data_IF_067149108952
#
_entry.id   IF_067149108952
#
_cell.length_a   1.000
_cell.length_b   1.000
_cell.length_c   1.000
_cell.angle_alpha   90.00
_cell.angle_beta   90.00
_cell.angle_gamma   90.00
#
_symmetry.space_group_name_H-M   'P 1'
#
loop_
_entity.id
_entity.type
_entity.pdbx_description
1 polymer ?
#
# COMPACT_ATOMS: atom_id res chain seq x y z
N UNK A 1 9.63 -37.22 21.96
CA UNK A 1 8.78 -36.89 21.35
C UNK A 1 8.17 -35.43 21.70
N UNK A 2 8.60 -34.68 22.70
CA UNK A 2 8.13 -33.49 22.51
C UNK A 2 8.90 -32.33 21.45
N UNK A 3 10.23 -32.40 21.84
CA UNK A 3 11.54 -31.78 20.35
C UNK A 3 11.07 -32.50 19.15
N UNK A 4 10.24 -34.04 18.87
CA UNK A 4 10.24 -34.08 17.23
C UNK A 4 9.07 -33.42 17.01
N UNK A 5 7.44 -33.40 17.94
CA UNK A 5 6.41 -32.89 17.57
C UNK A 5 6.98 -31.02 17.12
N UNK A 6 7.86 -30.49 17.98
CA UNK A 6 8.32 -28.91 17.62
C UNK A 6 9.53 -29.08 16.77
N UNK A 7 9.89 -29.93 16.00
CA UNK A 7 10.46 -30.13 14.47
C UNK A 7 9.48 -30.18 13.52
N UNK A 8 8.51 -31.38 13.58
CA UNK A 8 7.32 -31.62 12.52
C UNK A 8 6.96 -30.03 12.23
N UNK A 9 6.66 -29.46 13.36
CA UNK A 9 6.06 -28.06 13.83
C UNK A 9 6.76 -27.11 12.68
N UNK A 10 8.06 -26.84 13.10
CA UNK A 10 8.92 -26.42 12.27
C UNK A 10 9.02 -26.49 11.08
N UNK A 11 9.03 -27.44 10.44
CA UNK A 11 8.91 -28.06 9.22
C UNK A 11 7.52 -27.35 8.40
N UNK A 12 6.34 -28.01 9.07
CA UNK A 12 5.25 -27.29 8.70
C UNK A 12 5.36 -25.70 7.97
N UNK A 13 5.38 -24.98 9.19
CA UNK A 13 5.66 -23.84 9.43
C UNK A 13 6.64 -23.34 7.94
N UNK A 14 7.32 -23.65 7.82
CA UNK A 14 8.40 -23.25 7.27
C UNK A 14 8.34 -23.70 5.85
N UNK A 15 7.20 -24.99 5.40
CA UNK A 15 6.64 -25.31 4.30
C UNK A 15 5.68 -24.28 3.77
N UNK A 16 4.76 -23.94 4.99
CA UNK A 16 3.62 -22.55 4.37
C UNK A 16 4.94 -21.67 4.35
N UNK A 17 5.43 -21.21 4.38
CA UNK A 17 6.42 -19.94 3.98
C UNK A 17 6.57 -19.82 3.07
N UNK A 18 7.22 -21.13 2.66
CA UNK A 18 7.69 -21.21 1.40
C UNK A 18 6.60 -21.41 0.28
N UNK A 19 5.70 -21.97 0.67
CA UNK A 19 4.47 -21.72 -0.40
C UNK A 19 4.03 -19.84 -0.45
N UNK A 20 4.27 -19.03 0.58
CA UNK A 20 3.84 -17.60 0.39
C UNK A 20 5.29 -17.21 -0.49
N UNK A 21 6.52 -17.09 -0.30
CA UNK A 21 7.41 -16.96 -0.90
C UNK A 21 7.64 -17.04 -2.59
N UNK A 22 7.14 -18.39 -2.80
CA UNK A 22 7.34 -18.71 -4.24
C UNK A 22 6.04 -19.06 -4.75
N UNK A 23 5.11 -19.43 -4.35
CA UNK A 23 3.90 -19.74 -4.66
C UNK A 23 3.16 -18.05 -5.16
N UNK A 24 3.23 -17.37 -3.88
CA UNK A 24 2.24 -16.02 -4.16
C UNK A 24 3.04 -14.97 -4.31
N UNK A 25 4.20 -14.64 -3.48
CA UNK A 25 4.85 -13.35 -3.69
C UNK A 25 5.69 -13.80 -5.48
N UNK A 26 6.08 -14.39 -5.30
CA UNK A 26 6.87 -15.59 -6.98
C UNK A 26 5.71 -15.06 -7.82
N UNK A 27 4.58 -15.11 -7.92
CA UNK A 27 3.71 -14.53 -8.97
C UNK A 27 3.79 -13.10 -9.01
N UNK A 28 3.95 -12.27 -8.12
CA UNK A 28 4.86 -11.01 -8.34
C UNK A 28 6.32 -11.11 -8.98
N UNK A 29 7.05 -11.53 -7.88
CA UNK A 29 8.61 -11.26 -7.89
C UNK A 29 9.47 -11.52 -9.08
N UNK A 30 8.47 -13.00 -9.99
CA UNK A 30 9.14 -13.09 -11.23
C UNK A 30 8.83 -13.28 -12.70
N UNK A 31 7.32 -12.31 -12.36
CA UNK A 31 6.98 -12.02 -13.57
C UNK A 31 7.63 -11.02 -14.31
N UNK A 32 7.59 -11.29 -15.52
CA UNK A 32 8.21 -9.99 -16.54
C UNK A 32 7.51 -8.93 -16.46
N UNK A 33 8.07 -7.67 -16.36
CA UNK A 33 7.24 -6.56 -16.33
C UNK A 33 5.73 -6.56 -17.23
N UNK A 34 4.97 -6.04 -17.06
CA UNK A 34 3.75 -5.25 -18.30
C UNK A 34 3.52 -4.25 -18.74
N UNK A 35 4.03 -3.98 -19.74
CA UNK A 35 4.29 -2.75 -20.64
C UNK A 35 2.80 -2.76 -21.63
N UNK A 36 1.68 -1.75 -20.44
CA UNK A 36 1.00 -1.27 -21.17
C UNK A 36 1.19 -0.50 -22.80
N UNK A 37 0.10 -0.44 -23.52
CA UNK A 37 0.26 0.10 -24.60
C UNK A 37 -0.73 1.76 -24.18
N UNK A 38 0.26 2.72 -24.39
CA UNK A 38 -0.45 4.38 -24.13
C UNK A 38 -1.26 4.57 -24.72
N UNK A 39 -2.27 5.06 -23.65
CA UNK A 39 -3.73 4.85 -24.38
C UNK A 39 -4.20 6.33 -24.06
N UNK A 40 -5.13 7.57 -24.75
CA UNK A 40 -5.33 8.45 -24.99
C UNK A 40 -6.94 9.00 -24.19
N UNK A 41 -6.70 8.45 -22.91
CA UNK A 41 -8.53 8.13 -22.15
C UNK A 41 -8.56 9.32 -21.39
N UNK A 42 -9.42 10.00 -21.63
CA UNK A 42 -9.52 11.10 -20.53
C UNK A 42 -9.36 10.71 -19.04
N UNK A 43 -8.37 11.26 -18.35
CA UNK A 43 -8.25 11.21 -16.68
C UNK A 43 -8.50 11.75 -15.69
N UNK A 44 -9.47 12.10 -14.66
CA UNK A 44 -9.42 13.02 -13.45
C UNK A 44 -8.53 12.21 -12.24
N UNK A 45 -7.45 13.13 -12.17
CA UNK A 45 -6.28 13.17 -10.66
C UNK A 45 -7.03 13.62 -9.94
N UNK A 46 -7.32 12.65 -8.81
CA UNK A 46 -7.74 13.42 -7.42
C UNK A 46 -6.92 12.91 -6.61
N UNK A 47 -6.77 14.67 -5.69
CA UNK A 47 -6.01 15.12 -4.50
C UNK A 47 -6.61 15.23 -3.44
N UNK A 48 -6.78 14.58 -2.53
CA UNK A 48 -7.29 15.14 -1.04
C UNK A 48 -6.36 15.52 -0.44
N UNK A 49 -6.42 16.38 0.07
CA UNK A 49 -5.46 16.99 1.34
C UNK A 49 -5.97 17.56 2.61
N UNK A 50 -5.23 17.70 4.07
CA UNK A 50 -5.51 18.22 4.58
C UNK A 50 -4.31 19.26 5.56
N UNK A 51 -4.34 19.97 5.70
CA UNK A 51 -3.11 20.92 6.08
C UNK A 51 -2.19 20.09 5.46
N UNK A 52 -2.19 20.41 4.25
CA UNK A 52 -0.38 19.91 3.60
C UNK A 52 -0.12 21.07 2.95
N UNK A 53 -0.31 22.27 3.14
CA UNK A 53 0.20 23.43 2.12
C UNK A 53 1.60 23.24 2.05
N UNK A 54 2.77 22.94 2.54
CA UNK A 54 4.14 22.79 2.15
C UNK A 54 4.57 22.30 0.89
N UNK A 55 3.69 20.63 0.75
CA UNK A 55 3.62 19.75 0.45
C UNK A 55 2.48 20.28 -0.93
N UNK A 56 1.41 20.44 -1.05
CA UNK A 56 0.69 20.93 -2.27
C UNK A 56 1.89 22.16 -3.51
N UNK A 57 2.36 23.46 -2.31
CA UNK A 57 3.12 23.87 -2.90
C UNK A 57 4.19 23.40 -4.36
N UNK A 58 4.47 22.51 -3.83
CA UNK A 58 5.80 21.62 -3.97
C UNK A 58 5.23 20.62 -5.14
N UNK A 59 4.44 19.62 -4.84
CA UNK A 59 3.77 18.74 -5.75
C UNK A 59 2.62 18.94 -6.30
N UNK A 60 1.83 20.05 -6.65
CA UNK A 60 0.94 20.08 -7.58
C UNK A 60 1.15 20.80 -8.98
N UNK A 61 2.52 21.13 -8.64
CA UNK A 61 3.07 21.77 -9.94
C UNK A 61 3.75 20.18 -10.86
N UNK A 62 4.16 19.22 -10.39
CA UNK A 62 4.76 17.93 -10.72
C UNK A 62 3.93 17.23 -11.31
N UNK A 63 2.61 17.39 -10.69
CA UNK A 63 1.13 16.75 -11.04
C UNK A 63 0.36 17.42 -12.77
N UNK A 64 0.61 18.75 -12.69
CA UNK A 64 0.47 19.72 -13.55
C UNK A 64 1.11 19.53 -14.95
N UNK A 65 2.54 19.07 -14.69
CA UNK A 65 3.74 18.65 -15.57
C UNK A 65 3.47 17.46 -16.13
N UNK A 66 2.44 17.03 -16.03
CA UNK A 66 2.29 15.45 -16.94
C UNK A 66 2.55 15.21 -18.42
N UNK A 67 3.41 14.35 -18.88
CA UNK A 67 2.97 14.64 -20.71
C UNK A 67 1.73 13.52 -21.24
N UNK A 68 0.74 14.11 -20.92
CA UNK A 68 -0.67 13.51 -21.06
C UNK A 68 -2.04 14.50 -21.41
N UNK A 69 -2.47 13.82 -22.86
CA UNK A 69 -2.99 14.88 -23.75
C UNK A 69 -4.57 15.45 -22.94
N UNK A 70 -4.80 14.55 -22.11
CA UNK A 70 -6.53 15.28 -21.70
C UNK A 70 -6.76 14.38 -20.34
N UNK A 71 -6.58 15.64 -19.27
CA UNK A 71 -6.93 15.28 -18.19
C UNK A 71 -7.14 16.65 -17.43
N UNK A 72 -8.19 15.97 -16.18
CA UNK A 72 -8.41 17.41 -14.84
C UNK A 72 -7.99 16.94 -13.45
N UNK A 73 -7.01 18.05 -12.84
CA UNK A 73 -6.62 17.89 -11.60
C UNK A 73 -7.61 18.30 -10.61
N UNK A 74 -8.09 17.12 -9.82
CA UNK A 74 -9.67 17.78 -8.76
C UNK A 74 -8.71 17.39 -7.71
N UNK A 75 -8.36 18.95 -7.33
CA UNK A 75 -8.11 19.09 -5.92
C UNK A 75 -9.22 19.31 -4.31
N UNK A 76 -9.28 18.80 -3.28
CA UNK A 76 -10.13 18.14 -2.65
C UNK A 76 -9.42 19.32 -1.52
N UNK A 77 -10.04 20.23 -0.29
CA UNK A 77 -9.68 20.56 0.29
C UNK A 77 -10.25 19.42 1.66
N UNK A 78 -9.84 18.87 2.80
CA UNK A 78 -10.73 18.45 3.38
C UNK A 78 -10.78 19.67 5.07
N UNK A 79 -11.14 20.51 4.98
CA UNK A 79 -11.27 21.32 5.99
C UNK A 79 -10.04 21.91 6.47
N UNK A 80 -9.02 22.01 5.82
CA UNK A 80 -7.61 22.54 6.28
C UNK A 80 -7.72 23.65 6.98
N UNK A 81 -6.84 23.77 8.16
CA UNK A 81 -6.99 25.20 8.50
C UNK A 81 -5.38 26.28 7.94
N UNK A 82 -5.05 25.61 7.50
CA UNK A 82 -3.68 26.40 7.33
C UNK A 82 -3.69 26.66 5.82
N UNK A 83 -2.50 27.36 4.66
CA UNK A 83 -2.87 28.00 3.71
C UNK A 83 -3.13 26.68 2.96
N UNK A 84 -2.87 25.46 2.62
CA UNK A 84 -4.13 24.58 1.77
C UNK A 84 -4.45 25.18 1.08
N UNK A 85 -5.96 25.35 1.28
CA UNK A 85 -7.31 26.07 0.30
C UNK A 85 -7.36 27.08 -0.29
N UNK A 86 -6.11 27.99 0.47
CA UNK A 86 -5.74 29.48 -0.48
C UNK A 86 -4.71 28.86 -1.77
N UNK A 87 -4.12 28.07 -1.60
CA UNK A 87 -3.64 27.15 -2.44
C UNK A 87 -3.65 26.67 -3.40
N UNK A 88 -5.02 26.14 -3.46
CA UNK A 88 -6.02 25.38 -4.18
C UNK A 88 -6.50 26.47 -5.23
N UNK A 89 -7.35 27.34 -4.43
CA UNK A 89 -7.77 28.46 -5.06
C UNK A 89 -7.00 29.35 -6.20
N UNK A 90 -5.62 29.20 -5.96
CA UNK A 90 -4.42 29.95 -6.41
C UNK A 90 -4.66 29.22 -8.12
N UNK A 91 -3.91 27.57 -7.86
CA UNK A 91 -3.96 27.22 -8.87
C UNK A 91 -5.02 26.64 -9.69
N UNK A 92 -6.25 27.08 -8.97
CA UNK A 92 -7.87 26.86 -9.94
C UNK A 92 -7.50 27.85 -10.88
N UNK A 93 -7.79 29.01 -10.62
CA UNK A 93 -7.53 30.49 -11.37
C UNK A 93 -6.04 30.07 -12.30
N UNK A 94 -5.02 29.92 -11.79
CA UNK A 94 -3.78 29.80 -12.86
C UNK A 94 -3.83 28.57 -14.24
N UNK A 95 -5.10 27.62 -13.76
CA UNK A 95 -4.81 26.18 -14.51
C UNK A 95 -5.91 26.07 -14.96
N UNK A 96 -6.69 26.06 -15.89
CA UNK A 96 -8.38 25.64 -16.07
C UNK A 96 -8.34 23.60 -16.31
N UNK A 97 -7.05 23.62 -16.17
CA UNK A 97 -7.22 21.80 -15.52
C UNK A 97 -7.76 21.44 -14.37
N UNK A 98 -7.64 22.75 -12.98
CA UNK A 98 -7.75 22.24 -11.78
C UNK A 98 -9.41 22.63 -11.79
N UNK A 99 -9.59 21.97 -10.70
CA UNK A 99 -10.83 22.55 -10.27
C UNK A 99 -10.92 21.90 -8.39
N UNK A 100 -11.19 23.03 -8.25
CA UNK A 100 -11.20 23.02 -6.21
C UNK A 100 -12.44 22.68 -5.84
N UNK A 101 -12.34 21.56 -4.91
CA UNK A 101 -13.74 20.93 -4.26
C UNK A 101 -13.82 21.06 -2.86
N UNK A 102 -14.35 21.96 -2.07
CA UNK A 102 -14.12 22.51 -0.68
C UNK A 102 -15.09 21.43 -0.05
N UNK A 103 -14.18 21.11 1.37
CA UNK A 103 -15.08 20.28 1.99
C UNK A 103 -15.49 21.55 3.59
N UNK A 104 -16.73 21.69 3.37
CA UNK A 104 -16.66 22.47 5.02
C UNK A 104 -16.81 21.33 5.99
N UNK A 105 -16.15 21.52 7.38
CA UNK A 105 -16.26 21.03 8.82
C UNK A 105 -17.34 20.75 8.83
N UNK A 106 -18.23 19.49 8.75
CA UNK A 106 -19.64 19.11 8.96
C UNK A 106 -19.53 17.96 9.96
N UNK A 107 -20.25 18.37 11.11
CA UNK A 107 -19.71 17.53 12.14
C UNK A 107 -20.87 16.26 12.19
N UNK A 108 -22.41 16.16 11.65
CA UNK A 108 -23.14 15.35 10.89
C UNK A 108 -22.55 14.06 10.42
N UNK A 109 -21.26 14.55 9.54
CA UNK A 109 -20.83 13.31 8.62
C UNK A 109 -19.23 13.05 8.82
N UNK A 110 -19.39 13.27 10.15
CA UNK A 110 -17.60 12.61 10.40
C UNK A 110 -16.29 12.69 9.93
N UNK A 111 -16.06 14.05 9.43
CA UNK A 111 -15.40 14.78 9.02
C UNK A 111 -13.97 13.77 8.75
N UNK A 112 -14.44 12.76 7.53
CA UNK A 112 -13.40 12.11 7.27
C UNK A 112 -13.04 12.06 5.77
N UNK A 113 -11.53 11.97 5.39
CA UNK A 113 -11.22 11.49 3.93
C UNK A 113 -11.89 11.19 3.14
N UNK A 114 -13.00 10.39 3.69
CA UNK A 114 -14.47 9.52 2.78
C UNK A 114 -15.11 9.94 2.12
N UNK A 115 -15.65 11.11 3.03
CA UNK A 115 -16.32 12.51 2.86
C UNK A 115 -15.78 12.89 1.95
N UNK A 116 -14.93 13.61 1.94
CA UNK A 116 -13.87 14.43 1.19
C UNK A 116 -13.88 13.37 -0.42
N UNK A 117 -13.32 12.27 -0.54
CA UNK A 117 -13.11 11.89 -1.46
C UNK A 117 -14.10 11.82 -2.38
N UNK A 118 -15.54 11.21 -1.69
CA UNK A 118 -16.56 10.97 -2.39
C UNK A 118 -17.02 12.10 -2.85
N UNK A 119 -17.04 13.33 -2.56
CA UNK A 119 -17.31 14.87 -3.17
C UNK A 119 -16.33 15.33 -4.42
N UNK A 120 -15.44 14.84 -3.91
CA UNK A 120 -14.06 14.76 -5.51
C UNK A 120 -14.68 13.96 -6.45
N UNK A 121 -14.75 12.27 -5.90
CA UNK A 121 -14.98 11.44 -7.34
C UNK A 121 -16.38 11.97 -8.22
N UNK A 122 -16.95 12.37 -7.49
CA UNK A 122 -18.80 12.94 -8.24
C UNK A 122 -18.72 14.25 -8.92
N UNK A 123 -17.61 15.25 -8.42
CA UNK A 123 -17.39 16.30 -9.01
C UNK A 123 -16.06 16.14 -9.97
N UNK A 124 -15.58 14.97 -10.21
CA UNK A 124 -14.85 14.29 -11.61
C UNK A 124 -15.61 14.22 -12.45
N UNK A 125 -14.49 14.97 -13.90
CA UNK A 125 -15.31 15.01 -15.20
C UNK A 125 -15.47 13.72 -15.88
N UNK A 126 -14.12 12.83 -15.63
CA UNK A 126 -14.09 11.95 -16.26
C UNK A 126 -14.26 10.65 -15.79
N UNK A 127 -14.27 9.60 -16.32
CA UNK A 127 -14.29 8.14 -16.22
C UNK A 127 -13.44 7.35 -15.84
N UNK A 128 -12.63 7.75 -15.97
CA UNK A 128 -11.08 7.33 -15.70
C UNK A 128 -10.47 8.02 -14.00
N UNK A 129 -10.51 7.23 -12.75
CA UNK A 129 -9.50 8.37 -11.86
C UNK A 129 -8.75 7.80 -11.56
N UNK A 130 -7.55 8.45 -11.19
CA UNK A 130 -6.43 8.34 -10.85
C UNK A 130 -6.45 9.00 -9.58
N UNK A 131 -5.81 8.62 -8.56
CA UNK A 131 -5.91 8.60 -7.18
C UNK A 131 -4.16 8.82 -6.42
N UNK A 132 -3.86 10.20 -5.94
CA UNK A 132 -2.49 10.05 -5.26
C UNK A 132 -2.85 11.08 -4.24
N UNK A 133 -2.01 11.02 -3.07
CA UNK A 133 -2.45 11.54 -1.39
C UNK A 133 -1.36 13.18 -2.08
N UNK A 134 -2.02 14.55 -0.73
CA UNK A 134 -1.36 15.43 -1.22
C UNK A 134 -0.05 15.84 -0.96
N UNK A 135 0.98 14.47 0.02
CA UNK A 135 1.84 14.58 0.71
C UNK A 135 2.98 13.44 -0.34
N UNK A 136 2.19 13.23 -1.90
CA UNK A 136 2.70 12.51 -2.57
C UNK A 136 3.03 13.12 -4.00
N UNK A 137 4.20 12.93 -4.76
CA UNK A 137 4.47 13.09 -6.19
C UNK A 137 4.77 11.86 -7.10
N UNK A 138 4.43 12.31 -8.07
CA UNK A 138 4.83 11.44 -9.69
C UNK A 138 6.19 11.11 -9.46
N UNK A 139 6.87 9.78 -9.77
CA UNK A 139 8.36 9.32 -9.95
C UNK A 139 9.05 10.63 -11.33
N UNK A 140 7.63 10.45 -12.39
CA UNK A 140 7.89 10.73 -13.86
C UNK A 140 6.87 11.74 -14.35
N UNK A 141 7.16 12.84 -15.34
CA UNK A 141 6.45 13.15 -16.36
C UNK A 141 5.09 12.09 -17.00
N UNK A 142 5.19 10.76 -16.98
CA UNK A 142 4.87 9.66 -17.38
C UNK A 142 4.01 9.03 -16.85
N UNK A 143 3.46 9.42 -15.40
CA UNK A 143 2.56 8.36 -14.44
C UNK A 143 1.26 8.51 -14.66
N UNK A 144 0.51 9.25 -15.60
CA UNK A 144 -0.59 9.50 -15.80
C UNK A 144 -0.57 8.09 -16.76
N UNK A 145 0.36 8.58 -17.91
CA UNK A 145 0.41 7.14 -19.11
C UNK A 145 0.64 6.35 -18.73
N UNK A 146 1.76 5.82 -17.70
CA UNK A 146 1.60 4.35 -17.23
C UNK A 146 0.44 3.97 -16.54
N UNK A 147 -0.05 4.20 -15.78
CA UNK A 147 -1.22 3.91 -15.37
C UNK A 147 -2.63 3.56 -15.85
N UNK A 148 -2.69 4.47 -16.92
CA UNK A 148 -3.76 4.29 -17.82
C UNK A 148 -3.77 3.25 -18.95
N UNK A 149 -2.55 3.29 -19.00
CA UNK A 149 -2.15 1.90 -20.29
C UNK A 149 -2.51 0.59 -19.88
N UNK A 150 -2.76 0.52 -18.55
CA UNK A 150 -3.38 -1.11 -18.09
C UNK A 150 -4.48 -0.97 -18.27
N UNK A 151 -5.42 -0.19 -18.01
CA UNK A 151 -6.75 -0.22 -18.61
C UNK A 151 -7.74 -1.21 -19.60
N UNK A 152 -8.22 -1.67 -19.78
CA UNK A 152 -8.78 -2.68 -20.65
C UNK A 152 -10.34 -2.45 -20.57
N UNK A 153 -11.08 -3.32 -21.31
CA UNK A 153 -12.49 -3.54 -21.03
C UNK A 153 -12.76 -4.23 -19.83
N UNK A 154 -12.22 -5.02 -19.83
CA UNK A 154 -12.03 -5.97 -18.13
C UNK A 154 -11.15 -5.68 -17.28
N UNK A 155 -10.11 -5.00 -17.36
CA UNK A 155 -9.82 -4.25 -16.30
C UNK A 155 -9.97 -2.52 -16.03
N UNK A 156 -10.57 -2.63 -14.93
CA UNK A 156 -11.15 -1.65 -14.81
C UNK A 156 -10.52 -0.66 -13.61
N UNK A 157 -9.68 -1.54 -12.70
CA UNK A 157 -8.86 -0.92 -11.41
C UNK A 157 -7.50 -1.48 -11.37
N UNK A 158 -6.45 -0.47 -11.24
CA UNK A 158 -5.02 -0.43 -11.50
C UNK A 158 -4.32 -0.34 -10.16
N UNK A 159 -3.71 -1.34 -9.39
CA UNK A 159 -2.72 -0.89 -8.12
C UNK A 159 -1.64 -0.70 -8.84
N UNK A 160 -1.10 1.11 -8.28
CA UNK A 160 -0.09 0.63 -8.62
C UNK A 160 0.93 0.74 -6.84
N UNK A 161 2.49 1.13 -7.23
CA UNK A 161 3.55 0.89 -5.85
C UNK A 161 3.20 2.80 -5.23
N UNK A 162 3.04 3.12 -4.26
CA UNK A 162 3.56 4.16 -3.35
C UNK A 162 4.77 3.80 -2.69
N UNK A 163 5.66 4.58 -2.65
CA UNK A 163 6.77 4.72 -2.53
C UNK A 163 7.38 5.39 -1.57
N UNK A 164 8.40 5.33 -0.37
CA UNK A 164 9.24 6.10 0.30
C UNK A 164 10.37 6.69 -0.49
N UNK A 165 10.24 8.06 -0.37
CA UNK A 165 11.77 8.69 -0.48
C UNK A 165 12.70 8.10 0.53
N UNK A 166 14.22 7.92 -0.01
CA UNK A 166 15.09 7.48 0.28
C UNK A 166 15.77 8.65 1.38
N UNK A 167 16.30 8.19 2.61
CA UNK A 167 16.86 9.09 3.18
C UNK A 167 18.30 8.73 3.99
N UNK A 168 19.27 9.06 3.23
CA UNK A 168 20.84 9.05 3.43
C UNK A 168 20.53 8.80 4.82
N UNK A 169 21.67 7.60 5.28
CA UNK A 169 22.22 7.12 6.63
C UNK A 169 20.69 6.82 8.08
N UNK A 170 19.93 7.05 7.52
CA UNK A 170 18.68 6.62 8.33
C UNK A 170 17.98 4.73 8.16
N UNK A 171 18.51 4.63 9.70
CA UNK A 171 17.81 3.23 9.75
C UNK A 171 15.88 3.26 9.91
N UNK A 172 16.14 4.20 9.87
CA UNK A 172 14.08 3.93 10.09
C UNK A 172 13.73 4.20 9.41
N UNK A 173 14.00 4.81 8.03
CA UNK A 173 13.68 5.14 6.73
C UNK A 173 13.56 4.13 5.83
N UNK A 174 15.29 2.88 5.95
CA UNK A 174 15.02 2.03 5.49
C UNK A 174 14.32 0.65 6.14
N UNK A 175 13.57 0.51 7.34
CA UNK A 175 12.90 0.09 7.51
C UNK A 175 11.60 -0.02 7.43
N UNK A 176 11.10 1.36 6.93
CA UNK A 176 9.98 1.63 6.44
C UNK A 176 9.76 1.43 4.80
N UNK A 177 10.79 1.88 4.50
CA UNK A 177 10.86 1.23 2.81
C UNK A 177 10.32 -0.29 2.98
N UNK A 178 11.77 -1.12 3.90
CA UNK A 178 11.50 -2.76 3.93
C UNK A 178 10.04 -2.98 4.04
N UNK A 179 9.18 -2.66 5.03
CA UNK A 179 8.28 -2.85 5.41
C UNK A 179 7.16 -2.35 4.14
N UNK A 180 7.21 -1.29 3.43
CA UNK A 180 6.64 -0.95 2.34
C UNK A 180 6.84 -2.21 1.02
N UNK A 181 8.20 -2.40 0.60
CA UNK A 181 8.27 -3.68 -0.05
C UNK A 181 7.71 -4.68 0.21
N UNK A 182 7.43 -5.24 1.26
CA UNK A 182 6.96 -6.72 2.04
C UNK A 182 5.39 -6.54 1.58
N UNK A 183 4.67 -5.29 2.07
CA UNK A 183 3.68 -5.08 2.15
C UNK A 183 3.12 -5.08 0.50
N UNK A 184 3.94 -4.40 -0.55
CA UNK A 184 3.72 -4.08 -1.63
C UNK A 184 4.00 -5.51 -2.42
N UNK A 185 4.92 -6.56 -2.17
CA UNK A 185 5.46 -8.15 -2.77
C UNK A 185 3.86 -8.68 -2.18
N UNK A 186 3.39 -8.65 -1.05
CA UNK A 186 2.16 -8.99 -0.62
C UNK A 186 1.08 -8.58 -1.87
N UNK A 187 0.40 -7.33 -1.87
CA UNK A 187 -0.93 -7.38 -2.67
C UNK A 187 -0.29 -7.76 -3.81
N UNK A 188 0.24 -7.18 -4.33
CA UNK A 188 0.92 -7.52 -6.06
C UNK A 188 0.90 -9.04 -6.22
N UNK A 189 1.15 -10.09 -5.62
CA UNK A 189 1.46 -11.48 -5.45
C UNK A 189 0.22 -11.91 -5.71
N UNK A 190 -0.89 -11.13 -4.16
CA UNK A 190 -2.37 -12.05 -4.04
C UNK A 190 -2.93 -11.52 -5.63
N UNK A 191 -2.94 -9.91 -6.12
CA UNK A 191 -2.87 -9.55 -7.11
C UNK A 191 -3.04 -10.77 -8.30
N UNK A 192 -1.90 -10.85 -8.66
CA UNK A 192 -1.34 -11.90 -9.62
C UNK A 192 -2.14 -13.56 -9.37
N UNK A 193 -2.47 -13.66 -8.68
CA UNK A 193 -2.76 -14.98 -8.24
C UNK A 193 -4.35 -14.94 -8.65
N UNK A 194 -5.00 -13.79 -8.91
CA UNK A 194 -6.47 -13.42 -8.63
C UNK A 194 -7.17 -13.09 -7.42
N UNK A 195 -6.39 -13.02 -6.85
CA UNK A 195 -6.69 -12.42 -5.07
C UNK A 195 -6.66 -11.33 -4.67
N UNK A 196 -7.00 -10.05 -5.43
CA UNK A 196 -6.17 -8.69 -4.85
C UNK A 196 -7.73 -8.41 -3.52
N UNK A 197 -7.08 -7.84 -2.78
CA UNK A 197 -7.50 -7.45 -1.35
C UNK A 197 -7.17 -6.38 -1.28
N UNK A 198 -6.10 -5.24 -1.50
CA UNK A 198 -6.12 -4.36 -1.36
C UNK A 198 -5.29 -3.35 -2.10
N UNK A 199 -4.94 -2.37 -1.72
CA UNK A 199 -4.24 -0.77 -2.41
C UNK A 199 -3.81 -0.11 -1.82
N UNK A 200 -3.04 1.02 -2.33
CA UNK A 200 -2.31 1.96 -1.49
C UNK A 200 -3.37 3.31 -2.14
N UNK A 201 -3.87 4.01 -1.58
CA UNK A 201 -4.44 5.44 -2.19
C UNK A 201 -3.48 6.49 -2.57
N UNK A 202 -2.13 6.14 -1.93
CA UNK A 202 -0.94 7.25 -2.80
C UNK A 202 -1.05 7.19 -4.38
N UNK A 203 -0.98 5.86 -4.87
CA UNK A 203 -1.14 5.35 -6.05
C UNK A 203 -1.83 4.20 -6.54
N UNK A 204 -3.55 4.39 -7.20
CA UNK A 204 -4.16 3.53 -7.27
C UNK A 204 -5.35 4.56 -8.00
N UNK A 205 -5.85 3.87 -9.54
CA UNK A 205 -6.80 4.38 -10.33
C UNK A 205 -7.80 3.11 -10.38
N UNK A 206 -8.84 4.20 -10.80
CA UNK A 206 -10.08 3.09 -11.23
C UNK A 206 -11.06 3.62 -11.87
N UNK A 207 -11.98 2.99 -12.94
CA UNK A 207 -13.15 3.57 -13.51
C UNK A 207 -14.53 4.20 -12.43
N UNK A 208 -14.56 5.38 -12.29
CA UNK A 208 -15.84 6.04 -11.63
C UNK A 208 -16.86 4.85 -11.34
N UNK A 209 -16.95 4.18 -12.18
CA UNK A 209 -18.16 2.70 -11.99
C UNK A 209 -18.13 2.40 -10.94
N UNK A 210 -17.26 1.61 -10.84
CA UNK A 210 -15.96 0.77 -9.54
C UNK A 210 -16.95 0.99 -8.25
N UNK A 211 -16.56 2.70 -8.24
CA UNK A 211 -17.39 3.29 -6.86
C UNK A 211 -18.19 2.96 -6.24
N UNK A 212 -19.27 3.28 -7.67
CA UNK A 212 -20.90 3.25 -7.58
C UNK A 212 -21.22 1.94 -7.32
N UNK A 213 -20.44 0.98 -8.21
CA UNK A 213 -21.02 -0.38 -7.99
C UNK A 213 -21.49 -1.29 -6.81
N UNK A 214 -20.06 -0.65 -5.75
CA UNK A 214 -20.10 -0.75 -4.79
C UNK A 214 -20.82 0.17 -3.07
N UNK A 215 -21.56 0.55 -3.64
CA UNK A 215 -21.85 2.33 -3.17
C UNK A 215 -21.09 2.90 -2.72
N UNK A 216 -20.37 2.74 -2.77
CA UNK A 216 -18.58 3.59 -2.54
C UNK A 216 -18.09 3.46 -1.32
N UNK A 217 -17.87 4.11 -0.46
CA UNK A 217 -17.47 4.07 1.07
C UNK A 217 -18.57 3.48 2.21
N UNK A 218 -19.97 3.60 1.73
CA UNK A 218 -21.19 3.48 2.55
C UNK A 218 -20.81 2.18 3.65
N UNK A 219 -20.16 1.14 3.52
CA UNK A 219 -20.24 -0.22 4.25
C UNK A 219 -19.20 0.32 5.44
N UNK A 220 -18.27 1.20 4.92
CA UNK A 220 -17.20 1.45 6.25
C UNK A 220 -17.07 3.14 6.11
N UNK A 221 -18.23 3.73 5.88
CA UNK A 221 -17.59 5.00 6.41
C UNK A 221 -17.58 5.50 7.77
N UNK A 222 -18.19 4.46 8.73
CA UNK A 222 -17.76 4.86 10.01
C UNK A 222 -16.12 4.38 10.40
N UNK A 223 -15.67 3.53 9.70
CA UNK A 223 -14.64 3.41 9.62
C UNK A 223 -13.44 4.84 9.64
N UNK A 224 -12.15 5.31 9.92
CA UNK A 224 -11.79 6.16 9.82
C UNK A 224 -10.80 6.66 8.53
N UNK A 225 -9.97 5.23 8.22
CA UNK A 225 -8.95 5.13 7.59
C UNK A 225 -9.41 3.88 6.62
N UNK A 226 -9.14 3.24 5.24
CA UNK A 226 -9.64 2.07 4.26
C UNK A 226 -10.51 3.06 3.35
N UNK A 227 -9.96 3.82 3.30
CA UNK A 227 -10.56 4.75 1.53
C UNK A 227 -9.85 3.71 0.04
N UNK A 228 -8.62 3.38 0.59
CA UNK A 228 -8.15 2.37 -0.42
C UNK A 228 -8.22 1.18 0.12
N UNK A 229 -8.05 0.71 0.92
CA UNK A 229 -7.44 -0.96 1.16
C UNK A 229 -8.89 -1.74 1.31
N UNK A 230 -10.09 -0.78 2.08
CA UNK A 230 -11.23 -1.69 2.23
C UNK A 230 -12.13 -1.42 1.07
N UNK A 231 -11.78 -0.14 0.27
CA UNK A 231 -12.58 -0.38 -1.30
C UNK A 231 -12.31 -1.29 -1.56
N UNK A 232 -10.79 -1.38 -2.09
CA UNK A 232 -10.51 -2.83 -3.15
C UNK A 232 -10.88 -3.85 -2.61
N UNK A 233 -10.96 -4.06 -1.28
CA UNK A 233 -11.23 -5.66 -0.56
C UNK A 233 -12.60 -5.88 -1.27
N UNK A 234 -13.97 -4.78 -1.19
CA UNK A 234 -14.70 -4.77 -1.32
C UNK A 234 -15.21 -4.84 -3.26
N UNK A 235 -14.52 -4.20 -3.78
CA UNK A 235 -14.64 -3.92 -5.16
C UNK A 235 -13.60 -4.70 -6.05
N UNK A 236 -12.68 -4.88 -5.74
CA UNK A 236 -11.64 -5.83 -6.71
C UNK A 236 -12.12 -7.36 -6.65
N UNK A 237 -11.61 -7.55 -7.81
CA UNK A 237 -11.86 -9.06 -8.10
C UNK A 237 -10.51 -9.32 -9.44
N UNK A 238 -10.47 -10.89 -9.15
CA UNK A 238 -9.22 -11.22 -10.34
C UNK A 238 -9.74 -10.87 -11.82
N UNK A 239 -10.79 -10.75 -11.94
CA UNK A 239 -11.37 -9.85 -13.52
C UNK A 239 -11.07 -8.65 -13.84
N UNK A 240 -11.62 -7.74 -12.93
CA UNK A 240 -11.25 -6.86 -13.25
C UNK A 240 -10.22 -5.83 -12.86
N UNK A 241 -9.23 -6.42 -11.83
CA UNK A 241 -7.83 -5.71 -11.35
C UNK A 241 -6.56 -6.20 -12.18
N UNK A 242 -5.59 -5.22 -11.96
CA UNK A 242 -4.56 -5.37 -12.67
C UNK A 242 -3.43 -4.71 -12.40
N UNK A 243 -2.21 -4.90 -11.84
CA UNK A 243 -0.79 -4.07 -11.26
C UNK A 243 -0.37 -3.26 -12.58
N UNK A 244 0.07 -2.29 -11.74
CA UNK A 244 0.72 -1.27 -12.74
C UNK A 244 2.38 -0.88 -11.87
N UNK A 245 3.49 -1.49 -12.25
CA UNK A 245 5.01 -1.97 -11.72
C UNK A 245 6.00 -1.15 -12.71
N UNK A 246 5.83 -0.42 -13.28
CA UNK A 246 7.13 0.25 -14.09
C UNK A 246 7.65 1.41 -13.35
N UNK A 247 9.23 1.87 -13.29
CA UNK A 247 9.58 2.94 -12.55
C UNK A 247 8.76 4.27 -12.73
N UNK A 248 8.86 4.54 -13.74
CA UNK A 248 7.55 5.87 -14.34
C UNK A 248 6.22 5.81 -13.89
N UNK A 249 5.57 4.92 -12.96
CA UNK A 249 4.39 4.49 -12.42
C UNK A 249 4.72 4.98 -11.23
N UNK A 250 5.67 4.84 -10.27
CA UNK A 250 5.64 5.27 -8.97
C UNK A 250 5.19 6.56 -8.46
N UNK A 251 4.93 6.66 -7.04
CA UNK A 251 4.60 7.81 -6.64
C UNK A 251 5.60 7.44 -5.04
N UNK A 252 6.02 9.03 -5.03
CA UNK A 252 6.91 9.15 -3.39
C UNK A 252 6.09 10.26 -2.62
N UNK A 253 6.49 9.62 -1.01
CA UNK A 253 6.72 10.35 -0.15
C UNK A 253 7.22 10.42 0.79
N UNK A 254 7.31 11.23 1.68
CA UNK A 254 8.26 11.30 2.94
C UNK A 254 7.76 10.48 3.64
N UNK A 255 8.85 9.38 4.34
CA UNK A 255 9.05 8.18 5.53
C UNK A 255 8.76 9.16 6.68
N UNK A 256 8.01 8.51 7.93
CA UNK A 256 7.93 9.38 9.28
C UNK A 256 9.18 9.26 9.99
N UNK A 257 9.40 10.52 10.54
CA UNK A 257 10.92 11.06 10.90
C UNK A 257 10.85 9.97 11.62
N UNK A 258 10.32 10.07 12.96
CA UNK A 258 10.70 9.45 14.25
C UNK A 258 9.45 7.74 14.16
N UNK A 259 10.14 6.77 14.93
CA UNK A 259 9.46 5.60 15.64
C UNK A 259 8.39 5.17 15.82
N UNK A 260 7.82 6.86 16.79
CA UNK A 260 6.36 6.76 17.08
C UNK A 260 5.55 7.11 16.67
N UNK A 261 5.62 8.35 15.42
CA UNK A 261 5.00 8.52 14.22
C UNK A 261 4.40 7.65 13.16
N UNK A 262 5.64 6.61 13.15
CA UNK A 262 5.25 5.67 12.33
C UNK A 262 4.61 4.29 13.02
N UNK A 263 4.80 4.00 13.91
CA UNK A 263 3.83 2.74 15.20
C UNK A 263 2.69 3.46 14.69
N UNK A 264 2.54 4.91 15.20
CA UNK A 264 0.73 5.55 15.53
C UNK A 264 0.58 5.04 13.41
N UNK A 265 0.83 5.35 12.71
CA UNK A 265 0.58 5.44 11.24
C UNK A 265 0.17 3.70 11.28
N UNK A 266 1.06 3.05 11.38
CA UNK A 266 1.11 1.16 11.36
C UNK A 266 -0.01 0.86 12.46
N UNK A 267 -0.77 1.40 13.39
CA UNK A 267 -1.58 0.83 14.26
C UNK A 267 -3.07 1.53 13.27
N UNK A 268 -3.14 2.45 13.07
CA UNK A 268 -4.32 2.58 12.37
C UNK A 268 -4.58 2.38 11.27
N UNK A 269 -3.52 1.91 10.47
CA UNK A 269 -3.41 1.23 9.24
C UNK A 269 -3.76 -0.09 9.43
N UNK A 270 -3.64 -0.81 10.56
CA UNK A 270 -3.64 -2.46 10.64
C UNK A 270 -5.41 -2.67 11.39
N UNK A 271 -5.47 -1.32 11.83
CA UNK A 271 -6.88 -1.66 12.58
C UNK A 271 -8.15 -2.02 11.21
N UNK A 272 -7.64 -1.22 9.88
CA UNK A 272 -8.74 -1.46 8.93
C UNK A 272 -8.74 -3.41 8.42
N UNK A 273 -7.51 -3.92 8.61
CA UNK A 273 -7.68 -5.18 8.37
C UNK A 273 -8.72 -6.13 9.19
N UNK A 274 -9.51 -5.69 10.15
CA UNK A 274 -10.78 -6.70 11.28
C UNK A 274 -11.52 -6.58 9.95
N UNK A 275 -12.12 -5.56 9.10
CA UNK A 275 -12.83 -5.46 7.93
C UNK A 275 -12.74 -5.72 6.96
N UNK A 276 -11.79 -6.34 6.84
CA UNK A 276 -11.19 -7.18 4.90
C UNK A 276 -12.13 -8.49 5.30
N UNK A 277 -12.64 -9.27 3.98
CA UNK A 277 -13.38 -10.55 3.25
C UNK A 277 -12.31 -11.92 4.53
N UNK A 278 -12.58 -12.37 5.18
CA UNK A 278 -12.62 -13.74 6.23
C UNK A 278 -11.39 -14.26 5.24
N UNK A 279 -11.69 -14.63 4.29
CA UNK A 279 -10.55 -15.13 3.66
C UNK A 279 -9.16 -14.12 3.45
N UNK A 280 -9.00 -12.71 3.23
CA UNK A 280 -8.02 -12.16 3.29
C UNK A 280 -8.00 -12.03 4.74
N UNK A 281 -8.12 -11.51 5.49
CA UNK A 281 -7.91 -12.02 7.35
C UNK A 281 -7.21 -13.06 7.34
N UNK A 282 -7.73 -14.27 6.96
CA UNK A 282 -7.07 -15.35 7.21
C UNK A 282 -5.69 -15.54 7.28
N UNK A 283 -5.55 -15.59 5.18
CA UNK A 283 -4.53 -15.66 4.95
C UNK A 283 -3.22 -14.54 5.50
N UNK A 284 -3.72 -13.05 5.30
CA UNK A 284 -2.83 -12.60 6.48
C UNK A 284 -2.19 -13.16 7.64
N UNK A 285 -3.26 -13.11 8.53
CA UNK A 285 -3.21 -14.40 9.56
C UNK A 285 -2.42 -15.22 9.52
N UNK A 286 -2.28 -16.21 8.74
CA UNK A 286 -1.43 -17.35 8.65
C UNK A 286 0.28 -17.45 8.01
N UNK A 287 0.03 -16.09 7.24
CA UNK A 287 1.66 -15.43 7.05
C UNK A 287 2.08 -14.98 8.19
N UNK A 288 1.89 -13.78 8.93
CA UNK A 288 1.90 -13.56 10.51
C UNK A 288 2.61 -14.41 10.83
N UNK A 289 1.24 -15.65 11.47
CA UNK A 289 1.74 -16.54 12.42
C UNK A 289 2.79 -17.58 12.29
N UNK A 290 2.74 -17.91 11.25
CA UNK A 290 3.79 -18.42 10.50
C UNK A 290 5.45 -17.89 10.23
N UNK A 291 5.35 -16.80 10.23
CA UNK A 291 6.68 -16.08 10.57
C UNK A 291 6.91 -15.87 12.14
N UNK A 292 5.94 -15.68 12.96
CA UNK A 292 6.24 -16.13 14.59
C UNK A 292 6.53 -17.19 15.04
N UNK A 293 6.07 -18.29 14.88
CA UNK A 293 6.06 -19.22 15.23
C UNK A 293 7.55 -20.22 14.60
N UNK A 294 7.89 -19.60 13.26
CA UNK A 294 9.01 -20.25 12.56
C UNK A 294 10.02 -19.82 13.88
N UNK A 295 10.36 -18.40 13.76
CA UNK A 295 10.98 -18.47 14.86
C UNK A 295 11.69 -18.36 15.81
N UNK A 296 9.71 -18.80 16.81
CA UNK A 296 10.18 -18.88 18.13
C UNK A 296 10.84 -20.82 18.26
N UNK A 297 10.00 -21.55 17.28
CA UNK A 297 10.38 -22.67 17.23
C UNK A 297 11.60 -22.90 17.02
N UNK A 298 12.64 -22.49 15.64
CA UNK A 298 13.82 -22.20 15.59
C UNK A 298 15.14 -21.86 17.07
N UNK A 299 14.81 -21.08 17.34
CA UNK A 299 14.60 -20.60 18.80
C UNK A 299 15.23 -21.71 19.48
N UNK A 300 13.93 -22.27 20.19
CA UNK A 300 13.70 -23.30 20.96
C UNK A 300 14.53 -24.36 20.64
N UNK A 301 14.56 -25.20 19.66
CA UNK A 301 14.89 -26.35 18.69
C UNK A 301 16.78 -25.84 18.72
N UNK A 302 17.27 -24.71 18.28
CA UNK A 302 18.71 -24.91 18.09
C UNK A 302 19.19 -24.42 20.10
N UNK A 303 18.63 -24.07 21.24
CA UNK A 303 18.98 -23.37 22.26
C UNK A 303 18.80 -24.90 23.15
N UNK A 304 18.18 -26.20 22.99
CA UNK A 304 18.41 -27.08 22.97
C UNK A 304 18.82 -28.00 22.52
N UNK A 305 19.67 -27.62 21.00
CA UNK A 305 20.75 -28.23 20.12
C UNK A 305 19.71 -30.00 19.64
N UNK A 306 18.77 -29.69 19.62
CA UNK A 306 18.07 -30.72 19.63
C UNK A 306 17.99 -30.72 17.72
N UNK A 307 18.35 -31.97 17.28
CA UNK A 307 18.70 -31.94 16.23
C UNK A 307 19.38 -30.65 14.96
N UNK A 308 20.32 -29.94 15.77
CA UNK A 308 20.25 -28.58 15.60
C UNK A 308 20.72 -28.52 14.00
N UNK A 309 21.42 -29.37 13.07
CA UNK A 309 21.86 -29.62 12.05
C UNK A 309 20.58 -29.41 10.88
N UNK A 310 19.60 -30.51 11.10
CA UNK A 310 17.89 -29.81 10.17
C UNK A 310 17.85 -29.07 10.58
N UNK A 311 17.69 -28.16 11.84
CA UNK A 311 17.03 -26.99 12.16
C UNK A 311 17.78 -26.06 11.55
N UNK A 312 19.22 -26.08 11.22
CA UNK A 312 19.42 -24.66 10.62
C UNK A 312 19.67 -24.96 9.52
N UNK A 313 19.83 -26.19 8.80
CA UNK A 313 19.42 -26.43 7.22
C UNK A 313 18.31 -26.25 7.15
N UNK A 314 16.72 -25.74 7.77
CA UNK A 314 15.77 -25.53 7.61
C UNK A 314 15.60 -23.84 7.63
N UNK A 315 16.23 -23.48 8.76
CA UNK A 315 16.43 -22.07 9.01
C UNK A 315 17.24 -21.52 7.62
N UNK A 316 18.07 -22.02 6.90
CA UNK A 316 19.39 -21.51 6.05
C UNK A 316 18.13 -21.47 4.53
N UNK A 317 18.06 -22.58 4.44
CA UNK A 317 17.16 -23.01 3.15
C UNK A 317 15.87 -21.70 3.39
N UNK A 318 14.75 -21.81 4.26
CA UNK A 318 14.01 -20.73 4.24
C UNK A 318 14.09 -19.16 4.17
N UNK A 319 15.53 -18.59 4.43
CA UNK A 319 16.02 -17.67 4.34
C UNK A 319 16.37 -17.39 2.98
N UNK A 320 16.97 -18.12 2.06
CA UNK A 320 17.79 -18.50 1.05
C UNK A 320 16.40 -17.80 0.04
N UNK A 321 15.66 -18.82 0.04
CA UNK A 321 13.47 -19.02 -0.63
C UNK A 321 13.24 -17.34 -0.51
N UNK A 322 13.44 -16.69 0.51
CA UNK A 322 12.48 -15.42 1.28
C UNK A 322 13.20 -14.49 0.25
N UNK A 323 14.99 -14.41 0.75
CA UNK A 323 15.53 -13.54 0.04
C UNK A 323 15.38 -13.44 -1.26
N UNK A 324 15.52 -14.98 -2.03
CA UNK A 324 15.49 -14.77 -3.25
C UNK A 324 14.22 -13.82 -3.82
N UNK A 325 13.22 -14.86 -3.16
CA UNK A 325 11.73 -13.79 -3.71
C UNK A 325 11.76 -12.28 -3.36
N UNK A 326 11.95 -11.93 -2.66
CA UNK A 326 12.35 -10.40 -2.08
C UNK A 326 13.28 -9.53 -2.86
N UNK A 327 13.83 -10.29 -3.03
CA UNK A 327 14.91 -9.88 -3.96
C UNK A 327 14.98 -9.44 -5.35
N UNK A 328 14.10 -10.39 -5.68
CA UNK A 328 13.77 -9.96 -7.41
C UNK A 328 12.70 -8.85 -6.78
N UNK A 329 11.72 -8.96 -6.18
CA UNK A 329 10.52 -7.84 -5.93
C UNK A 329 11.22 -6.77 -5.70
N UNK A 330 12.23 -6.42 -4.92
CA UNK A 330 12.86 -5.55 -4.36
C UNK A 330 13.48 -4.63 -5.42
N UNK A 331 14.34 -5.91 -6.94
CA UNK A 331 14.67 -5.03 -8.38
C UNK A 331 13.89 -4.32 -8.98
N UNK A 332 11.92 -4.55 -8.71
CA UNK A 332 11.16 -4.24 -9.47
C UNK A 332 11.00 -3.02 -8.70
N UNK A 333 10.63 -3.02 -7.63
CA UNK A 333 10.41 -1.94 -6.72
C UNK A 333 11.22 -0.64 -6.29
N UNK A 334 13.16 -1.02 -6.96
CA UNK A 334 13.94 0.03 -6.80
C UNK A 334 14.57 0.21 -5.15
N UNK A 335 13.94 -1.00 -4.34
CA UNK A 335 14.73 -1.40 -3.32
C UNK A 335 15.09 -2.47 -2.81
N UNK A 336 16.30 -2.59 -3.66
CA UNK A 336 17.59 -3.77 -3.36
C UNK A 336 18.32 -3.09 -2.08
N UNK A 337 18.96 -2.09 -1.99
CA UNK A 337 19.43 -1.59 -0.62
C UNK A 337 18.78 -1.94 0.48
N UNK A 338 17.44 -2.43 0.79
CA UNK A 338 17.54 -2.92 1.87
C UNK A 338 17.35 -4.11 2.05
N UNK A 339 17.44 -5.01 1.63
CA UNK A 339 17.68 -6.66 1.12
C UNK A 339 18.97 -6.76 1.67
N UNK A 340 19.79 -5.89 2.29
CA UNK A 340 20.82 -6.27 2.62
C UNK A 340 20.56 -6.57 4.44
N UNK A 341 19.80 -6.01 5.01
CA UNK A 341 19.43 -6.08 6.50
C UNK A 341 18.31 -6.57 6.45
N UNK A 342 17.70 -7.74 5.29
CA UNK A 342 16.53 -8.58 5.53
C UNK A 342 16.43 -9.52 6.44
N UNK A 343 17.10 -9.88 7.33
CA UNK A 343 16.62 -11.13 8.43
C UNK A 343 16.67 -10.03 9.64
N UNK A 344 17.14 -8.81 9.81
CA UNK A 344 17.20 -8.05 11.22
C UNK A 344 15.82 -7.30 10.58
N UNK A 345 15.36 -7.12 9.29
CA UNK A 345 14.56 -6.03 9.64
C UNK A 345 13.40 -7.18 9.34
N UNK A 346 13.34 -7.87 8.75
CA UNK A 346 12.05 -9.17 9.30
C UNK A 346 11.90 -9.47 10.30
N UNK A 347 12.58 -9.57 11.63
CA UNK A 347 12.78 -9.95 13.00
C UNK A 347 11.97 -8.70 13.65
N UNK A 348 12.58 -7.66 13.45
CA UNK A 348 12.15 -6.09 14.03
C UNK A 348 10.86 -6.33 13.58
N UNK A 349 10.08 -6.39 12.64
CA UNK A 349 8.66 -6.37 11.74
C UNK A 349 7.93 -7.43 12.71
N UNK A 350 8.46 -8.57 13.01
CA UNK A 350 7.46 -9.07 13.35
C UNK A 350 7.16 -9.06 15.00
N UNK A 351 8.19 -8.68 15.58
CA UNK A 351 7.67 -8.09 16.67
C UNK A 351 6.61 -6.89 16.71
N UNK A 352 7.69 -5.76 16.17
CA UNK A 352 6.65 -4.48 16.02
C UNK A 352 4.70 -5.00 15.73
N UNK A 353 5.19 -6.17 14.74
CA UNK A 353 3.45 -5.88 14.67
C UNK A 353 2.72 -7.05 15.95
N UNK A 354 3.50 -7.50 16.43
CA UNK A 354 2.58 -8.06 17.39
C UNK A 354 2.45 -7.11 18.19
N UNK A 355 3.48 -6.21 18.54
CA UNK A 355 3.69 -4.76 19.79
C UNK A 355 1.66 -4.16 19.07
N UNK A 356 1.78 -3.96 17.92
CA UNK A 356 1.18 -3.24 17.31
C UNK A 356 -0.56 -3.80 17.53
N UNK A 357 -0.53 -5.22 17.18
CA UNK A 357 -1.82 -6.04 17.93
C UNK A 357 -2.11 -5.83 19.22
N UNK A 358 -1.06 -6.11 20.45
CA UNK A 358 -1.36 -6.16 21.10
C UNK A 358 -1.43 -4.34 22.34
N UNK A 359 -1.28 -3.26 21.40
CA UNK A 359 -1.46 -2.38 21.61
C UNK A 359 -2.92 -2.16 21.28
N UNK A 360 -3.32 -2.67 20.48
CA UNK A 360 -5.10 -1.97 19.61
C UNK A 360 -5.67 -2.80 19.99
N UNK A 361 -5.04 -4.13 21.07
CA UNK A 361 -6.29 -4.43 21.83
C UNK A 361 -6.83 -3.32 23.10
N UNK A 362 -5.66 -3.28 23.74
CA UNK A 362 -6.17 -2.05 24.83
C UNK A 362 -6.50 -0.44 24.41
N UNK A 363 -6.23 -0.25 23.46
CA UNK A 363 -6.22 1.49 23.34
C UNK A 363 -6.49 1.82 21.29
N UNK A 364 -7.50 2.38 21.21
CA UNK A 364 -7.93 2.66 19.72
C UNK A 364 -6.55 3.84 19.02
N UNK A 365 -6.44 3.18 17.94
CA UNK A 365 -5.41 4.12 17.28
C UNK A 365 -6.08 5.88 17.43
N UNK A 366 -4.58 6.70 17.39
CA UNK A 366 -5.17 7.78 17.04
C UNK A 366 -6.24 8.35 16.00
N UNK A 367 -6.51 9.69 16.22
CA UNK A 367 -7.14 10.27 15.29
C UNK A 367 -6.49 10.78 13.83
N UNK A 368 -6.78 10.52 12.96
CA UNK A 368 -5.93 11.47 11.21
C UNK A 368 -6.15 12.94 12.06
N UNK A 369 -5.01 13.57 11.93
CA UNK A 369 -5.06 15.24 11.82
C UNK A 369 -5.72 15.63 11.32
#
# INVERSE_FOLDING_TARGET
MVFEILLYALSAVAFIQFVYYILIFGKFSFAKPTTGKPKNIPVSVIVCAKNEAENIKQFVPLLLEQNYPTFELVLIDDASSDETRDLFEEFEKQDSRVKLVKVDNNEAFWGNKKYALTLGIKAAKHEYLLFTDGDCYPNSKNWITEMTSQFTQQKTIVLGYGAYTKVKNSLLNKIIRFETLLTATQYFGWAKIGKPYMAVGRNLAYKKEEFFNVRGFMDHMKVRSGDDDLFINQAATPKNTTICVSEDSFTYSEAKKSYKEWFNQKRRHISTAKHYKAFNRFQLGLFYFSQLSFLLLAIVLLAFQYQWMIVAGIVVFRYIVAWFSLGFAAGKLKEKDVMYWFPIFEIFLIFTQLNVFITNLFSKPAHWK
#
